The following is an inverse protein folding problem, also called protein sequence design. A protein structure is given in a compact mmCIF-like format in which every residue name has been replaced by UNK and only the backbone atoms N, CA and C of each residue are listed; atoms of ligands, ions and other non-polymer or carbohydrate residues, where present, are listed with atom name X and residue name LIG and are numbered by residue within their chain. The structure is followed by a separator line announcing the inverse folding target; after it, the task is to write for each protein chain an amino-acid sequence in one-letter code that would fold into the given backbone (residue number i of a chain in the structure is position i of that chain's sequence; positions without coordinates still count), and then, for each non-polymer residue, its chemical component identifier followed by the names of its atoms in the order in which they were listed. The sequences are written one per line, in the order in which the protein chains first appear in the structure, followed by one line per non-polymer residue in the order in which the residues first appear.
data_IF_085875572628
#
_entry.id   IF_085875572628
#
_cell.length_a   1.000
_cell.length_b   1.000
_cell.length_c   1.000
_cell.angle_alpha   90.00
_cell.angle_beta   90.00
_cell.angle_gamma   90.00
#
_symmetry.space_group_name_H-M   'P 1'
#
loop_
_entity.id
_entity.type
_entity.pdbx_description
1 polymer ?
#
# COMPACT_ATOMS: atom_id res chain seq x y z
N UNK A 1 16.41 25.60 2.44
CA UNK A 1 15.30 24.61 2.98
C UNK A 1 15.77 23.16 3.01
N UNK A 2 16.12 22.66 4.08
CA UNK A 2 16.16 20.95 3.76
C UNK A 2 15.17 19.96 3.37
N UNK A 3 14.67 19.60 2.56
CA UNK A 3 13.67 18.81 2.52
C UNK A 3 13.36 18.27 3.32
N UNK A 4 11.84 18.54 4.30
CA UNK A 4 11.35 17.55 4.77
C UNK A 4 11.12 15.95 4.54
N UNK A 5 12.33 15.13 5.02
CA UNK A 5 11.97 13.90 4.44
C UNK A 5 11.27 13.27 5.25
N UNK A 6 9.94 12.32 4.46
CA UNK A 6 8.68 12.32 5.14
C UNK A 6 9.04 11.28 6.12
N UNK A 7 8.59 11.13 6.96
CA UNK A 7 8.29 10.54 8.61
C UNK A 7 8.42 8.77 8.30
N UNK A 8 7.66 8.83 7.65
CA UNK A 8 7.14 7.28 7.26
C UNK A 8 7.47 6.86 5.96
N UNK A 9 8.36 5.88 6.29
CA UNK A 9 8.94 5.10 4.94
C UNK A 9 8.06 4.32 3.94
N UNK A 10 7.13 2.94 4.71
CA UNK A 10 6.06 2.52 4.23
C UNK A 10 4.76 3.00 4.13
N UNK A 11 3.55 2.94 2.91
CA UNK A 11 2.64 3.54 3.17
C UNK A 11 1.75 2.45 2.30
N UNK A 12 1.35 1.69 2.79
CA UNK A 12 0.27 0.75 3.16
C UNK A 12 -1.26 1.19 2.77
N UNK A 13 -1.54 0.95 1.03
CA UNK A 13 -3.04 1.45 0.37
C UNK A 13 -3.48 0.09 1.11
N UNK A 14 -4.99 0.15 1.68
CA UNK A 14 -5.74 -0.92 2.26
C UNK A 14 -7.11 -0.59 1.35
N UNK A 15 -7.69 -1.43 1.09
CA UNK A 15 -9.37 -0.88 0.26
C UNK A 15 -10.44 -2.32 0.44
N UNK A 16 -11.59 -2.15 0.92
CA UNK A 16 -12.26 -3.23 0.82
C UNK A 16 -12.57 -3.73 -0.73
N UNK A 17 -13.29 -4.86 -0.95
CA UNK A 17 -13.27 -5.75 -2.32
C UNK A 17 -14.14 -4.82 -3.01
N UNK A 18 -14.00 -4.40 -4.27
CA UNK A 18 -14.29 -3.53 -5.28
C UNK A 18 -13.63 -2.33 -5.31
N UNK A 19 -12.96 -1.71 -4.44
CA UNK A 19 -12.61 -0.36 -4.30
C UNK A 19 -11.47 -0.27 -4.85
N UNK A 20 -11.61 0.38 -6.37
CA UNK A 20 -10.08 0.58 -6.73
C UNK A 20 -8.75 1.38 -6.04
N UNK A 21 -7.79 1.27 -5.39
CA UNK A 21 -6.94 1.97 -4.84
C UNK A 21 -5.93 2.48 -5.92
N UNK A 22 -5.58 1.73 -6.66
CA UNK A 22 -4.87 1.73 -8.17
C UNK A 22 -4.75 2.77 -8.50
N UNK A 23 -5.31 3.72 -8.97
CA UNK A 23 -5.90 5.40 -9.33
C UNK A 23 -4.50 6.23 -8.29
N UNK A 24 -5.55 5.88 -6.85
CA UNK A 24 -4.76 6.85 -5.72
C UNK A 24 -3.30 6.32 -5.90
N UNK A 25 -2.63 5.33 -5.73
CA UNK A 25 -1.06 4.88 -5.43
C UNK A 25 -0.71 5.53 -6.77
N UNK A 26 -0.63 5.26 -8.32
CA UNK A 26 -0.44 6.25 -9.37
C UNK A 26 0.20 7.59 -9.09
N UNK A 27 -1.24 8.43 -8.70
CA UNK A 27 -0.93 9.36 -8.54
C UNK A 27 -0.37 9.89 -7.41
N UNK A 28 0.00 9.10 -6.28
CA UNK A 28 0.76 9.51 -4.99
C UNK A 28 1.71 9.86 -6.12
N UNK A 29 2.64 8.30 -6.47
CA UNK A 29 3.87 7.77 -7.06
C UNK A 29 4.55 8.82 -8.29
N UNK A 30 3.56 9.44 -8.56
CA UNK A 30 3.80 10.24 -9.54
C UNK A 30 4.10 11.84 -8.96
N UNK A 31 3.46 12.31 -8.16
CA UNK A 31 3.62 13.61 -6.96
C UNK A 31 5.00 13.29 -6.58
N UNK A 32 5.45 11.96 -5.51
CA UNK A 32 6.56 11.44 -4.88
C UNK A 32 7.69 11.73 -5.76
N UNK A 33 7.80 11.04 -6.83
CA UNK A 33 8.40 10.85 -7.79
C UNK A 33 9.18 12.13 -8.35
N UNK A 34 8.30 12.99 -8.52
CA UNK A 34 8.60 14.64 -9.05
C UNK A 34 9.56 15.13 -8.15
N UNK A 35 9.52 14.65 -6.63
CA UNK A 35 10.78 15.68 -5.61
C UNK A 35 11.71 14.84 -5.76
N UNK A 36 12.63 16.24 -5.73
CA UNK A 36 13.94 15.97 -6.02
C UNK A 36 15.29 15.21 -5.19
N UNK A 37 16.00 14.21 -5.12
CA UNK A 37 16.39 12.83 -4.43
C UNK A 37 15.25 11.86 -3.75
N UNK A 38 14.19 12.41 -4.34
CA UNK A 38 13.44 10.72 -3.69
C UNK A 38 13.21 9.66 -4.55
N UNK A 39 13.88 8.21 -3.74
CA UNK A 39 13.97 6.63 -4.21
C UNK A 39 12.84 6.68 -3.84
N UNK A 40 11.55 6.42 -4.61
CA UNK A 40 10.65 5.51 -4.80
C UNK A 40 10.50 4.23 -5.13
N UNK A 41 9.95 3.30 -4.68
CA UNK A 41 9.43 1.86 -5.38
C UNK A 41 7.92 2.02 -4.78
N UNK A 42 7.53 1.08 -5.73
CA UNK A 42 6.19 0.45 -5.68
C UNK A 42 5.81 -0.76 -6.01
N UNK A 43 5.20 -1.10 -4.73
CA UNK A 43 4.72 -2.90 -3.99
C UNK A 43 3.73 -3.30 -4.63
N UNK A 44 3.96 -4.39 -4.83
CA UNK A 44 2.23 -5.07 -4.76
C UNK A 44 2.37 -6.52 -4.03
N UNK A 45 1.16 -6.58 -3.39
CA UNK A 45 1.12 -7.45 -2.79
C UNK A 45 -0.13 -8.20 -2.96
N UNK A 46 -0.07 -9.28 -2.96
CA UNK A 46 -0.88 -10.47 -3.06
C UNK A 46 -1.27 -11.38 -5.00
N UNK A 47 -1.54 -12.50 -4.85
CA UNK A 47 -1.45 -13.16 -5.83
C UNK A 47 -2.85 -13.56 -6.65
N UNK A 48 -3.93 -12.71 -6.40
CA UNK A 48 -5.24 -13.17 -7.22
C UNK A 48 -5.83 -12.26 -7.96
N UNK A 49 -5.04 -10.89 -7.96
CA UNK A 49 -5.38 -9.54 -9.56
C UNK A 49 -4.35 -9.46 -9.74
N UNK A 50 -4.08 -10.15 -11.24
CA UNK A 50 -2.72 -10.32 -12.10
C UNK A 50 -3.19 -9.11 -13.04
N UNK A 51 -4.39 -8.34 -13.15
CA UNK A 51 -4.59 -7.24 -14.12
C UNK A 51 -4.51 -5.71 -13.42
N UNK A 52 -4.59 -5.86 -12.24
CA UNK A 52 -4.36 -4.37 -11.63
C UNK A 52 -2.61 -4.82 -11.30
N UNK A 53 -2.30 -5.51 -10.76
CA UNK A 53 -0.97 -6.03 -10.83
C UNK A 53 -0.26 -5.41 -12.21
N UNK A 54 -0.47 -5.85 -13.35
CA UNK A 54 -0.26 -5.47 -14.87
C UNK A 54 -0.29 -4.28 -15.15
N UNK A 55 -1.55 -3.53 -14.91
CA UNK A 55 -1.46 -2.43 -14.89
C UNK A 55 -0.94 -1.36 -13.73
N UNK A 56 -0.21 -1.59 -12.58
CA UNK A 56 0.65 -0.78 -12.01
C UNK A 56 1.80 -0.82 -12.35
N UNK A 57 2.49 -2.34 -12.61
CA UNK A 57 3.66 -2.50 -13.68
C UNK A 57 3.84 -1.88 -14.32
N UNK A 58 2.78 -1.24 -15.34
CA UNK A 58 3.32 -0.98 -17.01
C UNK A 58 3.35 0.92 -16.43
N UNK A 59 2.74 1.19 -15.65
CA UNK A 59 2.24 2.14 -15.01
C UNK A 59 3.76 2.89 -14.77
N UNK A 60 4.15 2.40 -13.79
CA UNK A 60 5.60 1.94 -13.05
C UNK A 60 6.48 2.16 -14.22
N UNK A 61 6.64 1.49 -15.30
CA UNK A 61 7.54 1.38 -16.18
C UNK A 61 7.34 2.70 -16.97
N UNK A 62 6.47 2.86 -17.61
CA UNK A 62 5.97 4.53 -18.29
C UNK A 62 6.70 5.46 -17.61
N UNK A 63 6.77 5.56 -16.76
CA UNK A 63 7.20 6.72 -15.33
C UNK A 63 8.62 6.45 -14.99
N UNK A 64 9.06 5.55 -14.90
CA UNK A 64 10.74 5.37 -14.90
C UNK A 64 10.62 5.24 -13.17
N UNK A 65 9.42 4.40 -12.67
CA UNK A 65 9.47 3.66 -10.94
C UNK A 65 9.42 3.06 -10.60
N UNK A 66 10.32 2.60 -9.92
CA UNK A 66 10.75 1.11 -9.47
C UNK A 66 9.56 0.01 -9.00
N UNK A 67 9.54 -1.28 -9.56
CA UNK A 67 8.11 -1.60 -9.39
C UNK A 67 8.51 -3.20 -8.65
N UNK A 68 8.13 -3.70 -7.99
CA UNK A 68 8.41 -5.29 -7.37
C UNK A 68 6.66 -5.56 -6.83
N UNK A 69 6.40 -7.03 -7.49
CA UNK A 69 5.77 -7.72 -6.93
C UNK A 69 6.11 -9.05 -6.10
N UNK A 70 4.81 -9.06 -5.19
CA UNK A 70 5.32 -10.44 -4.47
C UNK A 70 4.19 -10.85 -4.41
N UNK A 71 4.25 -12.18 -5.35
CA UNK A 71 2.68 -13.64 -5.41
C UNK A 71 1.91 -14.04 -3.89
N UNK A 72 3.19 -13.90 -3.09
CA UNK A 72 2.99 -14.22 -1.51
C UNK A 72 2.95 -13.20 -1.08
N UNK A 73 2.14 -12.89 0.18
CA UNK A 73 2.51 -12.13 1.40
C UNK A 73 3.71 -12.09 2.19
N UNK A 74 3.75 -13.64 2.80
CA UNK A 74 4.93 -14.19 3.39
C UNK A 74 6.19 -14.02 2.53
N UNK A 75 6.52 -13.71 1.57
CA UNK A 75 7.77 -13.44 1.13
C UNK A 75 8.43 -12.04 1.30
N UNK A 76 7.39 -10.57 1.47
CA UNK A 76 7.58 -9.51 1.63
C UNK A 76 8.70 -9.23 2.66
N UNK A 77 8.70 -10.07 3.96
CA UNK A 77 9.57 -9.69 4.97
C UNK A 77 11.17 -9.81 4.49
N UNK A 78 11.31 -10.74 3.67
CA UNK A 78 12.37 -11.50 2.55
C UNK A 78 12.92 -9.98 1.61
N UNK A 79 12.07 -9.62 1.17
CA UNK A 79 12.23 -8.83 -0.14
C UNK A 79 12.72 -7.45 0.83
N UNK A 80 11.98 -6.91 1.87
CA UNK A 80 12.45 -5.81 3.01
C UNK A 80 14.21 -5.30 2.27
N UNK A 81 14.79 -6.34 2.53
CA UNK A 81 16.44 -6.13 2.20
C UNK A 81 16.02 -5.36 1.06
N UNK A 82 15.83 -5.57 0.00
CA UNK A 82 16.05 -5.09 -1.36
C UNK A 82 15.56 -3.90 -1.36
N UNK A 83 14.34 -3.49 -0.89
CA UNK A 83 14.07 -2.48 -0.58
C UNK A 83 13.88 -1.68 0.09
N UNK A 84 15.14 -1.39 1.31
CA UNK A 84 15.83 -0.99 2.39
C UNK A 84 16.36 0.45 1.47
N UNK A 85 16.96 0.69 0.38
CA UNK A 85 17.46 1.65 -0.53
C UNK A 85 16.68 2.26 -0.83
N UNK A 86 15.22 2.70 -0.76
CA UNK A 86 14.68 3.88 -0.86
C UNK A 86 14.09 4.27 0.41
N UNK A 87 13.48 5.79 0.03
CA UNK A 87 12.99 6.65 0.91
C UNK A 87 11.62 6.42 1.27
N UNK A 88 10.72 5.84 0.35
CA UNK A 88 9.13 5.82 0.26
C UNK A 88 9.14 4.71 -0.70
N UNK A 89 8.35 3.57 0.06
CA UNK A 89 7.72 2.39 0.03
C UNK A 89 6.43 2.97 -0.30
N UNK A 90 5.72 2.89 -1.83
CA UNK A 90 4.12 2.70 -1.68
C UNK A 90 3.82 1.16 -1.94
N UNK A 91 3.15 0.72 -0.91
CA UNK A 91 2.63 -0.82 -1.15
C UNK A 91 1.20 -1.12 -1.74
N UNK A 92 1.00 -1.59 -2.43
CA UNK A 92 -0.79 -2.45 -2.76
C UNK A 92 -0.71 -3.14 -1.97
N UNK A 93 -1.68 -3.26 -1.53
CA UNK A 93 -2.53 -4.74 -0.72
C UNK A 93 -3.68 -5.40 -1.45
N UNK A 94 -4.04 -6.58 -1.08
CA UNK A 94 -4.94 -6.97 -1.49
C UNK A 94 -6.37 -6.69 -1.36
N UNK A 95 -7.54 -6.24 -1.98
CA UNK A 95 -8.61 -6.10 -1.89
C UNK A 95 -9.57 -7.47 -1.83
N UNK A 96 -10.39 -6.87 -0.32
CA UNK A 96 -10.53 -8.21 0.45
C UNK A 96 -12.53 -7.78 0.98
N UNK A 97 -12.95 -9.03 1.03
CA UNK A 97 -14.57 -8.00 1.61
C UNK A 97 -14.23 -8.42 2.97
N UNK A 98 -14.58 -7.44 3.85
CA UNK A 98 -14.30 -7.40 5.28
C UNK A 98 -14.75 -8.31 5.78
N UNK A 99 -13.82 -8.76 6.70
CA UNK A 99 -13.88 -10.05 7.67
C UNK A 99 -13.92 -11.24 7.46
N UNK A 100 -13.11 -11.59 5.96
CA UNK A 100 -13.01 -12.85 5.62
C UNK A 100 -11.72 -12.83 6.21
N UNK A 101 -11.50 -14.25 6.54
CA UNK A 101 -10.69 -14.87 7.17
C UNK A 101 -9.06 -14.95 6.87
N UNK A 102 -9.13 -14.29 5.49
CA UNK A 102 -7.96 -14.32 4.43
C UNK A 102 -7.29 -13.16 4.72
N UNK A 103 -8.44 -11.86 5.15
CA UNK A 103 -8.15 -10.59 5.35
C UNK A 103 -7.74 -10.31 6.58
N UNK A 104 -8.80 -11.01 7.62
CA UNK A 104 -7.64 -11.33 9.35
C UNK A 104 -6.53 -11.29 9.62
N UNK A 105 -6.30 -12.62 8.45
CA UNK A 105 -4.69 -12.82 8.48
C UNK A 105 -3.70 -11.75 7.79
N UNK A 106 -3.82 -10.94 6.86
CA UNK A 106 -3.38 -9.94 6.02
C UNK A 106 -3.07 -8.64 7.24
N UNK A 107 -4.10 -8.52 7.95
CA UNK A 107 -4.18 -7.49 9.12
C UNK A 107 -3.37 -8.31 10.04
N UNK A 108 -3.03 -9.15 10.34
CA UNK A 108 -2.43 -9.49 11.81
C UNK A 108 -1.03 -9.36 11.36
N UNK A 109 -0.96 -9.43 9.93
CA UNK A 109 0.64 -9.33 9.28
C UNK A 109 0.74 -7.78 9.32
N UNK A 110 0.30 -7.04 8.61
CA UNK A 110 0.04 -5.86 8.55
C UNK A 110 0.99 -5.21 10.38
N UNK A 111 -0.23 -5.67 11.15
CA UNK A 111 -0.25 -5.00 12.04
C UNK A 111 1.35 -5.81 12.94
N UNK A 112 1.96 -7.07 12.69
CA UNK A 112 3.03 -7.46 12.80
C UNK A 112 4.47 -6.40 12.08
N UNK A 113 4.03 -6.56 11.04
CA UNK A 113 5.28 -5.32 10.26
C UNK A 113 5.29 -4.26 11.08
N UNK A 114 3.70 -3.14 10.81
CA UNK A 114 3.93 -2.05 11.46
C UNK A 114 4.68 -1.71 12.75
N UNK A 115 4.97 -2.72 13.58
CA UNK A 115 6.07 -2.74 14.79
C UNK A 115 7.53 -2.87 14.71
N UNK A 116 7.77 -3.06 13.12
CA UNK A 116 9.22 -3.42 13.30
C UNK A 116 9.75 -2.72 12.35
N UNK A 117 8.51 -1.81 11.48
CA UNK A 117 9.20 -0.72 10.62
C UNK A 117 8.11 0.73 10.35
N UNK A 118 9.03 1.77 10.08
CA UNK A 118 8.11 2.91 10.68
C UNK A 118 6.98 2.95 8.53
N UNK A 119 5.49 2.70 9.44
CA UNK A 119 4.10 2.35 8.09
C UNK A 119 3.14 3.44 8.51
N UNK A 120 2.20 3.60 7.37
CA UNK A 120 1.22 3.97 7.50
C UNK A 120 0.49 3.41 6.69
N UNK A 121 -1.17 3.42 7.71
CA UNK A 121 -2.19 2.72 6.78
C UNK A 121 -2.95 3.86 6.39
N UNK A 122 -3.41 3.53 4.37
CA UNK A 122 -4.13 4.89 3.91
C UNK A 122 -5.29 3.59 3.66
N UNK A 123 -6.72 3.82 4.24
CA UNK A 123 -7.72 3.02 3.64
C UNK A 123 -8.47 3.81 2.85
N UNK A 124 -8.87 3.35 1.20
CA UNK A 124 -9.62 3.88 0.61
C UNK A 124 -10.83 3.18 0.46
N UNK A 125 -11.96 4.05 0.28
CA UNK A 125 -13.38 3.24 0.66
C UNK A 125 -14.14 3.95 0.06
N UNK A 126 -15.59 3.14 -0.37
CA UNK A 126 -16.60 4.00 -0.82
C UNK A 126 -17.77 4.62 0.19
N UNK A 127 -17.77 2.89 1.25
CA UNK A 127 -18.15 3.02 2.17
C UNK A 127 -18.18 4.23 3.51
N UNK A 128 -18.94 4.10 4.53
CA UNK A 128 -19.26 5.89 5.42
C UNK A 128 -17.71 4.84 6.08
N UNK A 129 -17.95 5.87 7.42
CA UNK A 129 -16.78 5.85 8.40
C UNK A 129 -16.98 4.38 9.04
N UNK A 130 -18.92 4.58 9.21
CA UNK A 130 -19.23 3.86 10.62
C UNK A 130 -19.11 1.97 9.70
N UNK A 131 -19.07 2.15 8.93
CA UNK A 131 -19.03 0.58 8.50
C UNK A 131 -17.71 0.64 8.33
N UNK A 132 -16.67 1.20 7.93
CA UNK A 132 -15.23 1.12 8.01
C UNK A 132 -14.75 0.65 10.12
N UNK A 133 -15.35 1.52 10.67
CA UNK A 133 -14.90 1.35 11.87
C UNK A 133 -15.51 0.07 12.75
N UNK A 134 -16.60 -0.73 11.80
CA UNK A 134 -17.28 -2.15 12.22
C UNK A 134 -16.51 -3.25 11.32
N UNK A 135 -15.51 -2.60 10.25
CA UNK A 135 -14.68 -3.85 9.58
C UNK A 135 -13.93 -4.18 10.13
N UNK A 136 -13.03 -5.13 10.12
CA UNK A 136 -11.86 -5.79 10.31
C UNK A 136 -10.20 -4.91 10.04
N UNK A 137 -10.84 -3.21 9.12
CA UNK A 137 -9.70 -2.77 9.18
C UNK A 137 -9.44 -1.63 10.60
N UNK A 138 -10.58 -1.74 10.82
CA UNK A 138 -10.59 -0.62 12.33
C UNK A 138 -9.05 -1.37 13.26
N UNK A 139 -8.80 -2.80 13.15
CA UNK A 139 -7.76 -2.83 13.98
C UNK A 139 -6.61 -2.86 13.61
N UNK A 140 -6.45 -1.94 12.59
CA UNK A 140 -4.35 -1.29 12.31
C UNK A 140 -4.98 0.58 12.49
N UNK A 141 -3.92 0.89 13.15
CA UNK A 141 -3.39 1.84 13.05
C UNK A 141 -3.95 2.91 11.91
N UNK A 142 -4.76 3.09 11.13
CA UNK A 142 -5.38 4.03 10.03
C UNK A 142 -5.15 5.14 10.14
N UNK A 143 -3.97 5.62 9.71
CA UNK A 143 -3.25 6.86 9.59
C UNK A 143 -4.35 7.91 8.89
N UNK A 144 -4.84 7.47 7.49
CA UNK A 144 -5.80 8.35 7.13
C UNK A 144 -6.72 7.36 5.97
N UNK A 145 -7.79 7.77 6.01
CA UNK A 145 -9.01 7.15 5.48
C UNK A 145 -9.52 8.33 3.74
N UNK A 146 -9.47 7.52 2.72
CA UNK A 146 -9.42 8.45 1.91
C UNK A 146 -11.40 7.47 1.45
N UNK A 147 -11.83 8.73 1.21
CA UNK A 147 -13.63 8.17 0.50
C UNK A 147 -12.98 8.72 -1.00
N UNK A 148 -13.25 7.56 -1.87
CA UNK A 148 -13.64 7.66 -3.68
C UNK A 148 -15.41 7.06 -3.62
N UNK A 149 -15.22 7.62 -5.01
CA UNK A 149 -16.58 8.47 -5.55
C UNK A 149 -17.17 6.72 -6.51
#
# INVERSE_FOLDING_TARGET
MLPCKPTEKYRFFLSPKKVDKTPLIMQTALELSSQPDTKLIVVSLGGFDEVQNYTLAQFCQENNIKHIYFKNLAKFPHGVKQIKKYDIVLVDTVSRKPCEAELIFDISFYRWMSKQISASFVLVTQEPRSFVEQTCFGDLPITQIIYQD
#
